data_IF_043524106828
#
_entry.id   IF_043524106828
#
_cell.length_a   1.000
_cell.length_b   1.000
_cell.length_c   1.000
_cell.angle_alpha   90.00
_cell.angle_beta   90.00
_cell.angle_gamma   90.00
#
_symmetry.space_group_name_H-M   'P 1'
#
loop_
_entity.id
_entity.type
_entity.pdbx_description
1 polymer ?
#
# COMPACT_ATOMS: atom_id res chain seq x y z
N UNK A 1 21.55 -19.48 9.57
CA UNK A 1 20.66 -18.53 9.78
C UNK A 1 19.24 -18.67 8.92
N UNK A 2 18.55 -19.09 9.49
CA UNK A 2 17.58 -19.82 9.53
C UNK A 2 16.24 -18.57 8.30
N UNK A 3 16.21 -18.85 6.93
CA UNK A 3 15.55 -18.09 6.32
C UNK A 3 14.21 -17.85 6.66
N UNK A 4 13.56 -15.85 6.87
CA UNK A 4 12.24 -16.27 7.21
C UNK A 4 11.33 -16.53 6.25
N UNK A 5 10.48 -18.11 6.24
CA UNK A 5 9.74 -17.87 5.30
C UNK A 5 8.98 -16.67 4.76
N UNK A 6 8.71 -16.73 3.37
CA UNK A 6 8.31 -15.81 2.79
C UNK A 6 6.93 -16.03 3.01
N UNK A 7 6.54 -14.21 3.49
CA UNK A 7 5.09 -13.88 4.19
C UNK A 7 4.04 -14.69 3.71
N UNK A 8 4.35 -14.96 2.36
CA UNK A 8 2.60 -15.85 1.34
C UNK A 8 2.68 -17.43 2.08
N UNK A 9 3.69 -17.61 2.35
CA UNK A 9 3.90 -18.71 2.81
C UNK A 9 2.86 -19.55 4.43
N UNK A 10 3.31 -18.00 5.16
CA UNK A 10 2.26 -18.21 6.31
C UNK A 10 1.14 -18.35 6.17
N UNK A 11 0.50 -17.60 5.40
CA UNK A 11 -0.72 -17.50 5.32
C UNK A 11 -1.60 -18.91 4.59
N UNK A 12 -0.74 -19.47 4.17
CA UNK A 12 -1.15 -20.65 3.55
C UNK A 12 -1.73 -20.23 1.98
N UNK A 13 -1.43 -21.70 1.01
CA UNK A 13 -1.61 -21.40 -0.43
C UNK A 13 -2.91 -21.97 -0.64
N UNK A 14 -3.90 -22.43 0.39
CA UNK A 14 -4.90 -22.97 0.32
C UNK A 14 -6.30 -21.83 0.55
N UNK A 15 -5.84 -20.80 1.72
CA UNK A 15 -6.88 -20.02 1.98
C UNK A 15 -6.96 -18.96 0.64
N UNK A 16 -8.11 -18.03 1.06
CA UNK A 16 -8.40 -17.45 0.44
C UNK A 16 -7.65 -15.91 -0.12
N UNK A 17 -6.94 -15.59 1.51
CA UNK A 17 -6.10 -14.84 1.88
C UNK A 17 -4.82 -15.25 0.93
N UNK A 18 -4.11 -16.11 1.13
CA UNK A 18 -3.25 -16.58 0.64
C UNK A 18 -3.19 -16.50 -0.91
N UNK A 19 -4.19 -16.86 -1.64
CA UNK A 19 -4.33 -16.96 -3.16
C UNK A 19 -4.66 -15.14 -3.53
N UNK A 20 -5.26 -14.23 -2.88
CA UNK A 20 -5.42 -13.34 -2.98
C UNK A 20 -3.98 -12.62 -2.97
N UNK A 21 -2.84 -12.85 -2.33
CA UNK A 21 -1.48 -12.32 -2.24
C UNK A 21 -0.85 -13.19 -3.16
N UNK A 22 -0.88 -14.43 -3.57
CA UNK A 22 -0.24 -15.18 -4.41
C UNK A 22 -0.47 -14.40 -5.89
N UNK A 23 -1.72 -13.92 -6.06
CA UNK A 23 -1.90 -13.43 -7.55
C UNK A 23 -1.45 -11.93 -7.29
N UNK A 24 -1.10 -11.25 -6.35
CA UNK A 24 -0.93 -10.39 -5.86
C UNK A 24 0.30 -9.61 -6.52
N UNK A 25 1.49 -10.90 -6.00
CA UNK A 25 2.74 -11.07 -6.37
C UNK A 25 3.44 -12.30 -7.39
N UNK A 26 2.76 -12.65 -8.36
CA UNK A 26 2.90 -13.71 -8.89
C UNK A 26 3.12 -13.07 -10.51
N UNK A 27 2.35 -11.62 -10.85
CA UNK A 27 2.03 -11.22 -12.13
C UNK A 27 1.40 -12.14 -12.62
N UNK A 28 0.37 -13.08 -12.03
CA UNK A 28 -0.71 -13.63 -12.80
C UNK A 28 -1.56 -13.17 -13.40
N UNK A 29 -0.96 -12.84 -14.62
CA UNK A 29 -2.15 -12.18 -15.30
C UNK A 29 -3.12 -12.55 -15.97
N UNK A 30 -3.61 -13.85 -15.60
CA UNK A 30 -4.87 -14.47 -15.95
C UNK A 30 -5.50 -14.06 -15.15
N UNK A 31 -5.37 -14.19 -13.67
CA UNK A 31 -5.99 -13.68 -13.18
C UNK A 31 -7.13 -12.22 -13.35
N UNK A 32 -5.89 -11.09 -13.42
CA UNK A 32 -6.27 -10.07 -14.24
C UNK A 32 -7.20 -9.78 -15.42
N UNK A 33 -6.42 -11.16 -16.19
CA UNK A 33 -8.09 -10.85 -17.70
C UNK A 33 -9.05 -11.86 -17.71
N UNK A 34 -9.48 -12.47 -17.00
CA UNK A 34 -10.47 -13.04 -15.83
C UNK A 34 -11.47 -12.05 -15.58
N UNK A 35 -11.10 -11.28 -14.73
CA UNK A 35 -11.57 -10.01 -13.83
C UNK A 35 -11.76 -9.28 -15.16
N UNK A 36 -10.99 -8.75 -15.91
CA UNK A 36 -11.62 -7.80 -17.15
C UNK A 36 -12.41 -7.85 -18.00
N UNK A 37 -12.50 -9.69 -18.39
CA UNK A 37 -13.44 -10.08 -18.87
C UNK A 37 -15.50 -10.21 -18.41
N UNK A 38 -15.14 -10.57 -17.12
CA UNK A 38 -16.21 -10.15 -16.27
C UNK A 38 -17.25 -9.26 -16.01
N UNK A 39 -16.08 -7.80 -16.29
CA UNK A 39 -15.98 -6.26 -15.72
C UNK A 39 -16.61 -5.82 -17.31
N UNK A 40 -15.84 -6.14 -18.24
CA UNK A 40 -16.39 -6.07 -19.83
C UNK A 40 -17.83 -6.58 -20.29
N UNK A 41 -18.38 -7.49 -19.29
CA UNK A 41 -19.26 -8.43 -20.07
C UNK A 41 -20.96 -7.65 -19.07
N UNK A 42 -20.55 -7.30 -17.43
CA UNK A 42 -21.29 -6.23 -17.12
C UNK A 42 -21.85 -5.12 -17.17
N UNK A 43 -20.53 -4.35 -17.96
CA UNK A 43 -20.88 -3.31 -18.93
C UNK A 43 -21.69 -3.52 -19.52
N UNK A 44 -21.24 -4.23 -20.91
CA UNK A 44 -22.19 -4.91 -21.69
C UNK A 44 -23.29 -4.74 -21.27
N UNK A 45 -23.71 -5.86 -20.24
CA UNK A 45 -25.03 -5.82 -20.17
C UNK A 45 -25.85 -4.64 -19.46
N UNK A 46 -25.64 -3.92 -18.50
CA UNK A 46 -25.39 -2.77 -18.11
C UNK A 46 -26.16 -1.57 -18.82
N UNK A 47 -25.08 -1.33 -20.00
CA UNK A 47 -25.60 -0.87 -21.72
C UNK A 47 -26.71 -0.77 -21.89
N UNK A 48 -26.59 -2.29 -22.70
CA UNK A 48 -28.23 -2.94 -23.27
C UNK A 48 -29.13 -2.30 -22.20
N UNK A 49 -28.83 -2.84 -20.87
CA UNK A 49 -29.99 -2.48 -20.11
C UNK A 49 -30.63 -0.97 -20.31
N UNK A 50 -29.58 -0.17 -19.79
CA UNK A 50 -29.54 1.12 -20.43
C UNK A 50 -30.00 1.59 -21.91
N UNK A 51 -29.83 0.68 -22.58
CA UNK A 51 -30.70 0.86 -23.71
C UNK A 51 -32.02 0.58 -24.38
N UNK A 52 -32.60 -0.36 -23.51
CA UNK A 52 -33.78 -1.16 -22.92
C UNK A 52 -34.57 0.13 -22.42
N UNK A 53 -34.01 1.19 -21.87
CA UNK A 53 -34.39 2.28 -20.74
C UNK A 53 -34.44 1.88 -19.37
N UNK A 54 -33.63 0.96 -19.03
CA UNK A 54 -33.36 0.83 -17.32
C UNK A 54 -32.88 2.07 -16.80
N UNK A 55 -33.51 2.87 -16.05
CA UNK A 55 -32.73 3.34 -15.47
C UNK A 55 -32.59 3.05 -14.19
N UNK A 56 -30.96 3.17 -13.72
CA UNK A 56 -30.48 2.92 -12.13
C UNK A 56 -31.27 3.88 -11.24
N UNK A 57 -32.76 3.47 -10.45
CA UNK A 57 -33.16 4.10 -9.25
C UNK A 57 -31.41 4.79 -8.09
N UNK A 58 -31.65 6.35 -8.39
CA UNK A 58 -30.80 7.26 -8.03
C UNK A 58 -31.95 6.63 -6.33
N UNK A 59 -31.29 6.76 -5.22
CA UNK A 59 -31.38 6.51 -4.05
C UNK A 59 -31.82 8.04 -3.51
N UNK A 60 -33.10 8.13 -4.08
CA UNK A 60 -33.97 9.72 -3.69
C UNK A 60 -35.18 8.86 -3.10
N UNK A 61 -35.73 9.68 -2.43
CA UNK A 61 -36.62 9.59 -1.46
C UNK A 61 -38.20 9.04 -2.50
N UNK A 62 -38.71 7.84 -2.44
CA UNK A 62 -39.35 7.51 -3.00
C UNK A 62 -40.79 7.68 -2.09
N UNK A 63 -41.61 8.13 -3.04
CA UNK A 63 -43.20 8.81 -2.28
C UNK A 63 -43.95 7.67 -2.42
N UNK A 64 -43.77 7.00 -2.76
CA UNK A 64 -44.42 5.51 -2.20
C UNK A 64 -44.46 4.93 -0.68
N UNK A 65 -46.07 4.94 -0.38
CA UNK A 65 -46.11 4.37 0.88
C UNK A 65 -44.82 3.61 1.59
N UNK A 66 -44.29 3.54 2.94
CA UNK A 66 -43.64 3.00 4.21
C UNK A 66 -44.05 1.89 4.09
N UNK A 67 -43.69 0.83 3.89
CA UNK A 67 -43.85 -0.65 4.03
C UNK A 67 -44.38 -0.63 5.66
N UNK A 68 -45.36 -1.47 5.92
CA UNK A 68 -45.58 -1.69 7.16
C UNK A 68 -44.95 -2.13 8.12
N UNK A 69 -44.16 -1.46 9.33
CA UNK A 69 -43.21 -1.76 9.96
C UNK A 69 -43.67 -3.49 10.29
N UNK A 70 -42.60 -3.95 10.41
CA UNK A 70 -43.38 -5.70 10.80
C UNK A 70 -42.99 -5.11 12.69
N UNK A 71 -44.37 -5.63 13.19
CA UNK A 71 -44.86 -5.61 14.77
C UNK A 71 -44.37 -6.57 15.10
N UNK A 72 -42.93 -6.53 15.79
CA UNK A 72 -42.13 -7.67 16.57
C UNK A 72 -42.75 -7.31 18.43
N UNK A 73 -43.35 -8.27 18.40
CA UNK A 73 -43.66 -8.43 19.91
C UNK A 73 -43.02 -8.58 20.76
N UNK A 74 -41.73 -7.75 21.21
CA UNK A 74 -41.22 -7.47 22.31
C UNK A 74 -41.94 -7.82 23.56
N UNK A 75 -41.31 -9.03 24.32
CA UNK A 75 -41.74 -8.78 26.30
C UNK A 75 -41.62 -7.61 26.84
N UNK A 76 -42.60 -7.51 27.18
CA UNK A 76 -43.02 -6.04 28.22
C UNK A 76 -42.17 -5.84 29.37
N UNK A 77 -41.13 -5.87 29.71
CA UNK A 77 -40.34 -5.58 31.11
C UNK A 77 -41.23 -4.77 31.85
N UNK A 78 -41.32 -4.80 33.14
CA UNK A 78 -42.22 -3.87 33.94
C UNK A 78 -41.12 -2.22 33.74
N UNK A 79 -41.90 -1.69 33.63
CA UNK A 79 -41.05 -0.21 33.61
C UNK A 79 -40.61 0.15 35.27
N UNK A 80 -39.32 0.09 35.04
CA UNK A 80 -39.53 0.50 36.68
C UNK A 80 -39.66 1.80 37.06
N UNK A 81 -40.10 1.56 38.37
CA UNK A 81 -40.73 2.92 38.78
C UNK A 81 -39.73 3.94 38.75
N UNK A 82 -40.08 5.15 38.07
CA UNK A 82 -38.95 5.98 38.26
C UNK A 82 -38.80 6.70 39.56
N UNK A 83 -37.62 6.90 40.36
CA UNK A 83 -37.90 7.47 41.56
C UNK A 83 -38.23 9.18 41.11
N UNK A 84 -38.88 9.86 41.72
CA UNK A 84 -39.39 10.76 41.85
C UNK A 84 -38.05 11.57 42.40
N UNK A 85 -37.20 11.93 41.81
CA UNK A 85 -36.38 12.86 41.94
C UNK A 85 -36.93 14.20 40.99
N UNK A 86 -37.10 15.38 41.82
CA UNK A 86 -37.72 16.24 41.13
C UNK A 86 -36.75 17.02 40.80
N UNK A 87 -36.19 16.56 39.22
CA UNK A 87 -35.23 16.95 38.65
C UNK A 87 -35.75 18.72 38.47
N UNK A 88 -34.72 19.54 38.76
CA UNK A 88 -35.23 21.19 38.95
C UNK A 88 -35.84 21.61 37.70
N UNK A 89 -36.68 22.13 37.10
CA UNK A 89 -37.37 22.44 35.92
C UNK A 89 -36.50 23.26 35.53
N UNK A 90 -35.47 23.25 34.57
CA UNK A 90 -35.19 24.36 34.06
C UNK A 90 -36.02 25.22 33.56
N UNK A 91 -35.57 27.02 34.11
CA UNK A 91 -36.52 27.72 33.90
C UNK A 91 -37.16 27.88 32.51
N UNK A 92 -38.31 28.52 32.26
CA UNK A 92 -39.30 28.80 31.60
C UNK A 92 -38.62 28.40 29.94
N UNK A 93 -39.33 27.53 29.38
CA UNK A 93 -39.62 27.55 27.74
C UNK A 93 -39.30 29.03 27.09
N UNK A 94 -38.26 29.64 26.66
CA UNK A 94 -38.40 30.85 25.83
C UNK A 94 -39.37 30.93 24.88
N UNK A 95 -39.47 31.98 24.65
CA UNK A 95 -40.78 32.18 23.38
C UNK A 95 -39.85 31.91 22.28
N UNK A 96 -40.92 31.54 20.93
CA UNK A 96 -40.14 31.06 19.74
C UNK A 96 -39.46 32.25 19.15
N UNK A 97 -39.80 33.24 19.27
CA UNK A 97 -39.09 34.62 19.17
C UNK A 97 -37.97 34.93 19.77
N UNK A 98 -37.93 34.75 20.72
CA UNK A 98 -36.00 34.74 21.55
C UNK A 98 -35.00 33.94 20.92
N UNK A 99 -35.67 32.47 20.80
CA UNK A 99 -35.09 31.65 20.00
C UNK A 99 -34.49 31.88 18.64
N UNK A 100 -35.76 32.66 17.71
CA UNK A 100 -35.28 33.10 16.17
C UNK A 100 -34.55 34.43 16.26
N UNK A 101 -34.51 34.98 17.00
CA UNK A 101 -33.46 36.24 17.91
C UNK A 101 -32.04 35.90 17.75
N UNK A 102 -32.16 34.72 18.82
CA UNK A 102 -30.92 34.23 19.41
C UNK A 102 -30.05 33.42 18.18
N UNK A 103 -30.79 32.65 17.62
CA UNK A 103 -30.67 32.06 16.88
C UNK A 103 -29.54 33.03 15.50
N UNK A 104 -30.39 34.12 14.80
CA UNK A 104 -29.72 35.29 14.19
C UNK A 104 -28.70 35.50 14.46
N UNK A 105 -28.37 35.80 16.22
CA UNK A 105 -27.33 36.81 16.34
C UNK A 105 -26.09 35.33 16.35
N UNK A 106 -26.58 34.61 17.16
CA UNK A 106 -25.39 33.23 16.91
C UNK A 106 -24.88 33.18 15.48
N UNK A 107 -25.89 33.30 14.32
CA UNK A 107 -25.26 33.28 12.99
C UNK A 107 -24.62 34.51 12.29
N UNK A 108 -24.73 35.54 13.02
CA UNK A 108 -24.35 36.86 12.73
C UNK A 108 -22.77 36.61 13.48
N UNK A 109 -22.91 36.01 14.82
CA UNK A 109 -21.37 36.08 15.34
C UNK A 109 -20.58 34.86 14.43
N UNK A 110 -21.06 33.37 14.05
CA UNK A 110 -20.28 32.37 13.22
C UNK A 110 -19.90 33.32 12.01
N UNK A 111 -20.65 33.74 11.46
CA UNK A 111 -19.93 34.87 10.22
C UNK A 111 -18.87 35.56 10.11
N UNK A 112 -18.77 36.35 11.55
CA UNK A 112 -18.02 37.40 11.89
C UNK A 112 -16.68 36.34 11.97
N UNK A 113 -16.79 35.59 12.81
CA UNK A 113 -15.55 34.56 13.11
C UNK A 113 -14.85 33.57 12.31
N UNK A 114 -15.69 33.73 10.98
CA UNK A 114 -15.72 32.64 10.05
C UNK A 114 -14.26 32.56 9.23
N UNK A 115 -13.34 31.75 9.32
CA UNK A 115 -11.50 32.47 9.35
C UNK A 115 -11.83 31.62 7.60
N UNK A 116 -11.19 32.21 6.62
CA UNK A 116 -10.95 31.68 5.28
C UNK A 116 -10.94 30.09 5.11
N UNK A 117 -11.70 29.15 4.31
CA UNK A 117 -11.34 27.56 4.32
C UNK A 117 -9.90 28.01 4.26
N UNK A 118 -8.83 26.88 5.16
CA UNK A 118 -7.58 26.73 4.31
C UNK A 118 -7.44 26.70 2.69
N UNK A 119 -6.45 27.04 2.45
CA UNK A 119 -6.20 27.14 0.94
C UNK A 119 -5.08 25.69 0.84
N UNK A 120 -5.12 25.07 0.33
CA UNK A 120 -4.17 23.67 0.21
C UNK A 120 -4.37 22.58 0.93
N UNK A 121 -3.64 21.81 0.55
CA UNK A 121 -3.64 20.08 1.54
C UNK A 121 -3.72 20.78 2.68
N UNK A 122 -3.60 20.40 3.78
CA UNK A 122 -3.70 20.88 5.27
C UNK A 122 -2.31 20.72 5.86
N UNK A 123 -2.15 19.14 5.59
CA UNK A 123 -0.72 18.71 5.62
C UNK A 123 0.08 18.38 4.07
N UNK A 124 1.42 18.40 4.78
CA UNK A 124 2.39 18.12 3.08
C UNK A 124 2.32 16.77 3.27
N UNK A 125 3.18 15.76 2.40
CA UNK A 125 2.67 14.35 2.47
C UNK A 125 4.01 13.78 3.30
N UNK A 126 4.84 14.25 3.59
CA UNK A 126 5.71 13.79 4.71
C UNK A 126 4.95 13.76 6.30
N UNK A 127 3.97 14.60 6.09
CA UNK A 127 3.04 14.90 7.46
C UNK A 127 2.17 13.85 7.41
N UNK A 128 1.14 13.76 6.29
CA UNK A 128 0.56 12.69 6.12
C UNK A 128 1.12 11.01 6.40
N UNK A 129 2.29 10.97 6.09
CA UNK A 129 3.08 9.57 6.46
C UNK A 129 2.98 9.73 7.99
N UNK A 130 4.02 10.44 8.74
CA UNK A 130 3.96 10.80 10.18
C UNK A 130 2.65 10.38 10.45
N UNK A 131 0.98 10.52 10.29
CA UNK A 131 0.72 10.79 10.78
C UNK A 131 0.15 9.41 10.81
N UNK A 132 0.21 8.82 9.40
CA UNK A 132 -0.64 7.21 8.81
C UNK A 132 0.42 6.42 9.93
N UNK A 133 1.63 6.99 10.31
CA UNK A 133 2.92 6.35 10.89
C UNK A 133 1.90 6.15 12.59
N UNK A 134 1.65 7.06 12.99
CA UNK A 134 1.45 7.58 14.80
C UNK A 134 -0.20 6.64 14.73
N UNK A 135 -1.14 6.67 13.87
CA UNK A 135 -2.61 5.86 13.53
C UNK A 135 -2.39 4.28 13.89
N UNK A 136 -0.94 4.09 12.94
CA UNK A 136 -0.66 2.23 12.88
C UNK A 136 -0.24 2.21 14.54
N UNK A 137 0.27 3.14 15.13
CA UNK A 137 1.15 2.12 16.35
C UNK A 137 0.23 3.02 17.46
N UNK A 138 -0.99 3.13 17.00
CA UNK A 138 -1.44 3.87 18.08
C UNK A 138 -0.88 5.04 19.28
N UNK A 139 -0.30 5.49 18.47
CA UNK A 139 0.85 7.22 19.59
C UNK A 139 1.55 6.05 20.15
N UNK A 140 1.86 4.95 20.19
CA UNK A 140 3.28 4.13 20.42
C UNK A 140 4.07 3.85 19.35
N UNK A 141 4.56 4.96 18.65
CA UNK A 141 5.43 4.67 17.81
C UNK A 141 6.83 3.58 17.91
N UNK A 142 7.56 2.72 17.41
CA UNK A 142 8.28 1.41 17.84
C UNK A 142 9.37 2.56 18.37
N UNK A 143 10.40 1.97 18.86
CA UNK A 143 11.27 2.48 19.45
C UNK A 143 12.78 2.15 18.41
N UNK A 144 13.11 3.80 17.75
CA UNK A 144 13.88 3.49 16.73
C UNK A 144 15.29 3.15 17.13
N UNK A 145 15.99 2.30 16.88
CA UNK A 145 17.05 1.43 17.17
C UNK A 145 17.91 2.64 16.70
N UNK A 146 18.82 2.64 17.48
CA UNK A 146 20.21 3.59 17.04
C UNK A 146 20.57 3.79 15.45
N UNK A 147 20.45 4.27 14.76
CA UNK A 147 20.51 3.87 13.22
C UNK A 147 22.24 3.79 13.70
N UNK A 148 22.68 2.50 12.59
CA UNK A 148 23.66 2.18 12.39
C UNK A 148 24.48 3.44 12.23
N UNK A 149 25.95 3.97 12.09
CA UNK A 149 26.51 4.86 12.28
C UNK A 149 26.32 4.60 10.18
N UNK A 150 26.08 5.67 9.80
CA UNK A 150 26.35 5.76 7.85
C UNK A 150 27.07 5.34 7.54
N UNK A 151 27.27 4.09 7.30
CA UNK A 151 28.50 3.47 5.98
C UNK A 151 28.79 4.35 5.32
N UNK A 152 29.69 5.44 5.55
CA UNK A 152 30.05 6.44 4.58
C UNK A 152 30.58 6.02 3.40
N UNK A 153 29.59 6.14 2.33
CA UNK A 153 29.51 5.60 1.38
C UNK A 153 31.09 6.11 0.31
N UNK A 154 31.85 4.98 0.23
CA UNK A 154 32.99 5.65 -0.91
C UNK A 154 32.69 6.43 -1.61
N UNK A 155 33.55 7.52 -1.47
CA UNK A 155 33.55 8.64 -2.43
C UNK A 155 33.84 8.23 -3.94
N UNK A 156 32.69 9.00 -5.14
CA UNK A 156 32.58 8.50 -6.34
C UNK A 156 34.21 8.56 -6.96
N UNK A 157 34.86 7.62 -7.12
CA UNK A 157 36.02 7.37 -7.99
C UNK A 157 37.19 6.91 -6.94
N UNK A 158 36.50 6.80 -5.55
CA UNK A 158 38.13 6.68 -4.33
C UNK A 158 38.74 5.16 -4.46
N UNK A 159 39.69 5.14 -4.58
CA UNK A 159 40.44 3.71 -4.37
C UNK A 159 39.29 2.64 -3.81
N UNK A 160 38.62 2.64 -2.48
CA UNK A 160 37.47 1.92 -2.34
C UNK A 160 36.34 1.45 -2.59
N UNK A 161 35.90 2.62 -3.55
CA UNK A 161 35.10 2.22 -4.28
C UNK A 161 35.48 0.98 -5.87
N UNK A 162 36.98 1.61 -6.20
CA UNK A 162 37.21 0.71 -7.49
C UNK A 162 37.54 -1.03 -7.26
N UNK A 163 38.33 -0.53 -5.55
CA UNK A 163 38.52 -2.08 -5.01
C UNK A 163 37.23 -2.72 -4.71
N UNK A 164 36.32 -1.90 -4.36
CA UNK A 164 35.15 -2.69 -4.38
C UNK A 164 34.19 -3.24 -5.41
N UNK A 165 34.09 -2.56 -6.30
CA UNK A 165 33.89 -3.21 -7.72
C UNK A 165 34.79 -4.21 -8.15
N UNK A 166 35.77 -3.77 -8.12
CA UNK A 166 36.96 -4.73 -8.31
C UNK A 166 36.37 -6.47 -7.68
N UNK A 167 36.56 -6.38 -6.60
CA UNK A 167 35.87 -7.82 -5.91
C UNK A 167 34.74 -7.79 -5.70
N UNK A 168 33.07 -7.10 -6.18
CA UNK A 168 32.35 -7.63 -6.95
C UNK A 168 32.34 -8.23 -8.29
N UNK A 169 32.82 -7.67 -8.67
CA UNK A 169 33.35 -9.00 -10.13
C UNK A 169 34.41 -10.25 -10.22
N UNK A 170 34.96 -10.27 -9.33
CA UNK A 170 35.65 -11.47 -8.93
C UNK A 170 34.88 -12.96 -8.54
N UNK A 171 33.62 -12.02 -7.51
CA UNK A 171 32.59 -13.10 -7.25
C UNK A 171 31.95 -13.15 -8.19
N UNK A 172 31.88 -12.26 -9.12
CA UNK A 172 29.96 -13.06 -10.26
C UNK A 172 31.36 -13.64 -11.12
N UNK A 173 32.58 -13.39 -11.39
CA UNK A 173 33.18 -14.42 -12.37
C UNK A 173 33.39 -15.66 -11.72
N UNK A 174 33.59 -16.18 -10.75
CA UNK A 174 33.21 -17.14 -9.86
C UNK A 174 32.33 -17.86 -9.57
N UNK A 175 30.66 -16.77 -9.85
CA UNK A 175 29.43 -17.65 -9.78
C UNK A 175 29.52 -17.98 -11.28
N UNK A 176 29.84 -17.27 -12.54
CA UNK A 176 29.69 -17.45 -13.39
C UNK A 176 30.64 -18.92 -14.15
N UNK A 177 31.48 -19.31 -13.31
CA UNK A 177 32.22 -20.48 -13.36
C UNK A 177 31.74 -21.61 -12.99
N UNK A 178 31.33 -21.49 -11.48
CA UNK A 178 30.37 -21.92 -10.70
C UNK A 178 29.65 -22.89 -11.75
N UNK A 179 28.61 -21.64 -12.25
CA UNK A 179 27.23 -22.06 -13.15
C UNK A 179 27.91 -22.86 -13.98
N UNK A 180 28.75 -22.80 -15.06
CA UNK A 180 29.26 -23.73 -16.19
C UNK A 180 29.80 -24.91 -15.45
N UNK A 181 29.95 -25.01 -14.48
CA UNK A 181 30.43 -26.28 -14.07
C UNK A 181 29.56 -26.98 -13.79
N UNK A 182 28.55 -26.60 -12.93
CA UNK A 182 26.97 -27.11 -12.29
C UNK A 182 26.28 -27.35 -14.17
N UNK A 183 26.29 -26.46 -14.76
CA UNK A 183 25.98 -26.70 -16.21
C UNK A 183 26.14 -27.73 -17.42
N UNK A 184 27.89 -28.31 -16.97
CA UNK A 184 28.38 -29.97 -17.23
C UNK A 184 27.83 -30.73 -16.95
N UNK A 185 26.93 -31.00 -16.16
CA UNK A 185 26.21 -32.21 -15.77
C UNK A 185 25.00 -32.36 -16.91
N UNK A 186 24.42 -31.23 -17.32
CA UNK A 186 23.41 -31.00 -18.08
C UNK A 186 23.57 -30.84 -19.84
N UNK A 187 25.32 -31.37 -19.83
CA UNK A 187 25.52 -31.11 -21.29
C UNK A 187 24.96 -31.91 -22.47
N UNK A 188 23.91 -32.84 -22.15
CA UNK A 188 22.61 -33.77 -22.87
C UNK A 188 21.99 -32.31 -23.61
N UNK A 189 21.31 -31.55 -22.98
CA UNK A 189 20.60 -30.33 -23.80
C UNK A 189 20.57 -29.53 -24.84
N UNK A 190 19.82 -29.82 -26.01
CA UNK A 190 20.17 -28.54 -27.16
C UNK A 190 20.51 -26.99 -26.76
N UNK A 191 19.92 -26.97 -25.60
CA UNK A 191 20.46 -25.02 -25.42
C UNK A 191 21.93 -25.16 -25.00
N UNK A 192 22.38 -26.31 -24.34
CA UNK A 192 23.54 -26.16 -23.28
C UNK A 192 24.98 -25.29 -24.08
N UNK A 193 24.47 -25.40 -25.43
CA UNK A 193 26.19 -24.66 -26.27
C UNK A 193 25.37 -23.15 -26.47
N UNK A 194 24.35 -23.30 -26.26
CA UNK A 194 24.02 -21.79 -26.58
C UNK A 194 24.21 -21.08 -25.38
N UNK A 195 23.45 -21.31 -24.22
CA UNK A 195 24.13 -21.10 -22.90
C UNK A 195 25.34 -21.15 -22.40
N UNK A 196 25.96 -22.13 -22.48
CA UNK A 196 27.55 -22.22 -22.48
C UNK A 196 28.64 -21.34 -22.93
N UNK A 197 28.30 -20.49 -24.17
CA UNK A 197 28.72 -19.74 -25.03
C UNK A 197 28.76 -18.24 -24.72
N UNK A 198 27.45 -18.23 -24.04
CA UNK A 198 26.96 -17.10 -23.37
C UNK A 198 27.27 -16.68 -22.49
N UNK A 199 27.56 -17.75 -21.30
CA UNK A 199 28.01 -17.39 -20.49
C UNK A 199 28.93 -17.43 -20.06
N UNK A 200 30.02 -18.24 -21.19
CA UNK A 200 31.84 -17.63 -21.50
C UNK A 200 31.90 -16.49 -22.02
N UNK A 201 30.71 -15.67 -23.07
CA UNK A 201 31.46 -14.51 -23.13
C UNK A 201 31.10 -13.62 -22.33
N UNK A 202 30.28 -13.63 -21.03
CA UNK A 202 29.82 -12.69 -20.01
C UNK A 202 31.10 -12.95 -19.35
N UNK A 203 31.59 -13.81 -19.00
CA UNK A 203 33.31 -14.22 -17.94
C UNK A 203 34.11 -13.20 -19.09
N UNK A 204 34.23 -13.39 -20.28
CA UNK A 204 35.30 -12.96 -20.82
C UNK A 204 35.40 -11.38 -20.78
N UNK A 205 34.26 -10.64 -20.79
CA UNK A 205 33.78 -8.97 -20.41
C UNK A 205 34.15 -9.01 -19.37
N UNK A 206 33.54 -9.62 -18.37
CA UNK A 206 34.16 -8.93 -16.99
C UNK A 206 35.26 -9.40 -16.48
N UNK A 207 36.17 -10.12 -17.27
CA UNK A 207 37.47 -10.54 -17.16
C UNK A 207 38.24 -8.95 -17.47
N UNK A 208 37.95 -8.38 -18.90
CA UNK A 208 38.14 -6.89 -19.80
C UNK A 208 37.67 -6.14 -18.68
N UNK A 209 36.83 -6.06 -17.85
CA UNK A 209 36.21 -5.04 -16.94
C UNK A 209 37.42 -5.09 -15.72
N UNK A 210 37.41 -6.66 -14.73
CA UNK A 210 38.56 -6.39 -14.40
C UNK A 210 39.80 -5.68 -14.48
N UNK A 211 40.50 -6.12 -15.57
CA UNK A 211 41.73 -5.55 -16.25
C UNK A 211 41.77 -3.63 -16.38
N UNK A 212 40.39 -3.66 -16.65
CA UNK A 212 40.22 -1.47 -16.65
C UNK A 212 40.22 -1.01 -15.14
N UNK A 213 39.57 -1.62 -14.32
CA UNK A 213 39.55 -1.41 -12.58
C UNK A 213 41.01 -1.66 -12.53
N UNK A 214 41.91 -2.30 -12.79
CA UNK A 214 43.01 -2.97 -11.80
C UNK A 214 43.97 -1.64 -12.75
N UNK A 215 43.61 -1.34 -14.22
CA UNK A 215 44.64 -0.22 -14.28
C UNK A 215 44.12 1.39 -13.65
N UNK A 216 43.13 1.33 -13.79
CA UNK A 216 42.79 2.79 -12.77
C UNK A 216 42.64 2.70 -11.40
N UNK A 217 43.30 1.66 -10.64
CA UNK A 217 43.14 1.53 -9.36
C UNK A 217 44.87 2.41 -9.19
N UNK A 218 45.72 1.20 -10.06
CA UNK A 218 47.25 1.53 -10.31
C UNK A 218 47.58 3.00 -10.64
N UNK A 219 46.59 3.57 -11.62
CA UNK A 219 47.07 5.21 -11.49
C UNK A 219 46.41 5.80 -10.44
N UNK A 220 45.33 5.52 -10.06
CA UNK A 220 45.26 6.30 -8.44
C UNK A 220 46.16 6.28 -7.44
N UNK A 221 47.05 5.07 -7.22
CA UNK A 221 47.90 4.64 -6.60
C UNK A 221 48.66 5.58 -6.73
N UNK A 222 49.56 6.41 -8.07
CA UNK A 222 50.69 7.37 -8.56
C UNK A 222 50.20 8.42 -8.21
N UNK A 223 49.07 9.19 -7.99
CA UNK A 223 48.58 10.54 -7.89
C UNK A 223 48.41 10.38 -6.80
#
# INVERSE_FOLDING_TARGET
MAEAPAVWQSVGRGTPAGRALFNLFSDDVNGKKSGDKFSARNKAVLEAKIAMGWRPSLPGKSSGGSPAKPTVCVPKFKKATASNKPCAAASGKKSADIILQELALRQQEMEQHRHPPPQGPLLDDVEKERLAEWMRYRGKPPEQKPRPPSQHKPKAGSKAELQGLFDQIVIEVNERQQYLEDLAGFASSKDYQAVSNQVKRDIQDRVQDMKRLDQLIKANHQA
#
